data_IF_638380849609
#
_entry.id   IF_638380849609
#
_cell.length_a   1.000
_cell.length_b   1.000
_cell.length_c   1.000
_cell.angle_alpha   90.00
_cell.angle_beta   90.00
_cell.angle_gamma   90.00
#
_symmetry.space_group_name_H-M   'P 1'
#
loop_
_entity.id
_entity.type
_entity.pdbx_description
1 polymer ?
#
# COMPACT_ATOMS: atom_id res chain seq x y z
N UNK A 1 -21.68 -16.59 12.62
CA UNK A 1 -20.74 -16.81 12.03
C UNK A 1 -20.87 -16.17 11.06
N UNK A 2 -20.97 -17.03 9.99
CA UNK A 2 -21.06 -17.05 8.17
C UNK A 2 -21.67 -15.88 8.17
N UNK A 3 -22.70 -15.30 8.03
CA UNK A 3 -23.53 -14.44 7.93
C UNK A 3 -22.64 -13.03 8.84
N UNK A 4 -22.32 -13.25 9.80
CA UNK A 4 -21.72 -12.19 11.03
C UNK A 4 -20.77 -11.37 9.94
N UNK A 5 -19.96 -12.06 9.53
CA UNK A 5 -18.17 -11.18 8.42
C UNK A 5 -18.92 -11.02 7.10
N UNK A 6 -20.04 -11.35 6.56
CA UNK A 6 -20.51 -11.00 5.66
C UNK A 6 -21.42 -9.69 5.54
N UNK A 7 -21.83 -9.71 7.17
CA UNK A 7 -23.24 -8.62 7.45
C UNK A 7 -21.82 -7.82 8.20
N UNK A 8 -20.62 -7.51 8.42
CA UNK A 8 -19.91 -6.65 8.89
C UNK A 8 -18.73 -6.29 7.55
N UNK A 9 -18.78 -7.07 6.69
CA UNK A 9 -18.36 -6.01 5.18
C UNK A 9 -19.38 -5.33 4.67
N UNK A 10 -20.40 -5.43 5.39
CA UNK A 10 -21.77 -4.67 5.04
C UNK A 10 -21.56 -3.50 5.97
N UNK A 11 -21.83 -3.99 7.27
CA UNK A 11 -22.26 -2.92 8.23
C UNK A 11 -20.65 -1.77 8.55
N UNK A 12 -20.74 -0.88 7.74
CA UNK A 12 -19.42 0.31 7.75
C UNK A 12 -20.23 1.03 8.82
N UNK A 13 -19.46 1.67 9.88
CA UNK A 13 -19.67 2.89 10.41
C UNK A 13 -18.66 3.59 9.42
N UNK A 14 -19.40 5.05 9.01
CA UNK A 14 -18.71 6.10 7.96
C UNK A 14 -18.33 7.40 9.29
N UNK A 15 -17.08 7.01 8.14
CA UNK A 15 -16.28 8.25 9.38
C UNK A 15 -16.87 9.26 8.32
N UNK A 16 -17.36 10.80 8.71
CA UNK A 16 -17.59 11.63 8.73
C UNK A 16 -17.27 12.71 7.48
N UNK A 17 -15.53 12.07 7.24
CA UNK A 17 -14.62 12.58 6.07
C UNK A 17 -14.56 11.94 4.84
N UNK A 18 -14.80 10.96 4.28
CA UNK A 18 -14.30 10.51 2.92
C UNK A 18 -15.58 8.97 2.68
N UNK A 19 -16.66 8.90 3.33
CA UNK A 19 -17.61 7.89 2.54
C UNK A 19 -16.87 6.38 2.77
N UNK A 20 -15.70 5.95 3.71
CA UNK A 20 -14.80 5.20 3.80
C UNK A 20 -15.66 4.08 4.94
N UNK A 21 -15.87 3.25 4.14
CA UNK A 21 -16.50 2.12 5.10
C UNK A 21 -15.49 1.56 6.08
N UNK A 22 -15.53 1.73 7.22
CA UNK A 22 -14.68 1.53 8.39
C UNK A 22 -15.39 0.28 9.44
N UNK A 23 -14.31 -0.92 10.19
CA UNK A 23 -14.62 -1.30 11.25
C UNK A 23 -13.86 -1.38 12.32
N UNK A 24 -14.29 -1.89 13.49
CA UNK A 24 -13.10 -1.87 14.78
C UNK A 24 -12.31 -3.09 14.65
N UNK A 25 -10.86 -2.79 15.08
CA UNK A 25 -9.85 -4.30 14.71
C UNK A 25 -10.20 -5.19 15.91
N UNK A 26 -11.08 -4.98 16.89
CA UNK A 26 -11.23 -5.51 17.67
C UNK A 26 -12.44 -6.56 17.67
N UNK A 27 -13.47 -6.04 16.73
CA UNK A 27 -14.11 -6.98 16.47
C UNK A 27 -13.77 -8.17 15.07
N UNK A 28 -12.97 -7.74 14.25
CA UNK A 28 -12.48 -8.01 13.57
C UNK A 28 -11.48 -9.17 13.85
N UNK A 29 -10.41 -8.89 15.08
CA UNK A 29 -9.70 -9.95 15.98
C UNK A 29 -10.37 -10.92 16.35
N UNK A 30 -11.64 -11.08 17.11
CA UNK A 30 -12.60 -11.42 17.82
C UNK A 30 -13.25 -12.49 16.88
N UNK A 31 -13.32 -12.04 15.21
CA UNK A 31 -14.48 -12.60 14.23
C UNK A 31 -13.25 -14.12 13.56
N UNK A 32 -11.97 -13.39 13.41
CA UNK A 32 -11.24 -14.20 12.89
C UNK A 32 -10.35 -15.47 14.12
N UNK A 33 -11.04 -14.90 15.00
CA UNK A 33 -10.58 -16.14 16.29
C UNK A 33 -9.59 -16.17 16.38
N UNK A 34 -8.45 -15.40 16.89
CA UNK A 34 -6.52 -15.16 16.76
C UNK A 34 -6.44 -15.40 18.25
N UNK A 35 -5.83 -16.44 18.44
CA UNK A 35 -5.41 -16.94 19.94
C UNK A 35 -4.55 -16.07 20.63
N UNK A 36 -3.76 -15.13 19.66
CA UNK A 36 -3.14 -14.29 20.66
C UNK A 36 -3.86 -13.33 20.93
N UNK A 37 -3.21 -12.57 21.82
CA UNK A 37 -3.84 -10.82 22.24
C UNK A 37 -3.60 -9.97 21.51
N UNK A 38 -4.81 -9.49 21.59
CA UNK A 38 -5.45 -8.30 20.41
C UNK A 38 -4.56 -7.18 20.10
N UNK A 39 -3.80 -7.11 21.05
CA UNK A 39 -2.81 -5.58 21.33
C UNK A 39 -1.42 -6.41 20.51
N UNK A 40 -1.21 -7.06 20.67
CA UNK A 40 0.21 -8.04 20.32
C UNK A 40 0.13 -7.90 18.77
N UNK A 41 -1.22 -8.81 18.59
CA UNK A 41 -1.67 -9.42 17.13
C UNK A 41 -1.88 -7.83 16.20
N UNK A 42 -2.47 -6.66 16.54
CA UNK A 42 -2.96 -5.96 15.80
C UNK A 42 -1.67 -5.04 15.23
N UNK A 43 -0.44 -4.45 16.70
CA UNK A 43 0.42 -4.31 16.12
C UNK A 43 1.55 -4.74 14.96
N UNK A 44 1.54 -6.26 15.49
CA UNK A 44 2.35 -7.42 14.36
C UNK A 44 1.95 -7.26 13.31
N UNK A 45 0.46 -7.29 13.01
CA UNK A 45 -0.54 -7.00 11.37
C UNK A 45 0.05 -5.75 11.42
N UNK A 46 -0.12 -4.46 11.45
CA UNK A 46 -0.07 -3.51 11.15
C UNK A 46 1.88 -3.40 10.47
N UNK A 47 2.39 -3.68 11.82
CA UNK A 47 3.66 -3.48 10.94
C UNK A 47 4.30 -4.83 9.95
N UNK A 48 3.52 -5.77 9.82
CA UNK A 48 4.22 -6.82 8.69
C UNK A 48 3.33 -6.46 7.04
N UNK A 49 2.10 -6.20 7.07
CA UNK A 49 1.78 -5.44 6.21
C UNK A 49 1.70 -4.36 5.66
N UNK A 50 2.55 -3.64 6.43
CA UNK A 50 3.06 -1.79 6.08
C UNK A 50 1.60 -0.87 5.94
N UNK A 51 0.66 -1.77 6.72
CA UNK A 51 -0.11 -0.49 6.93
C UNK A 51 -0.23 0.79 7.42
N UNK A 52 -0.99 2.25 7.03
CA UNK A 52 -0.36 3.51 7.11
C UNK A 52 -1.02 4.20 8.15
N UNK A 53 -1.03 4.60 8.76
CA UNK A 53 -1.79 5.44 10.04
C UNK A 53 -2.57 6.24 9.80
N UNK A 54 -3.33 6.94 9.70
CA UNK A 54 -4.53 7.53 9.10
C UNK A 54 -4.90 7.65 7.39
N UNK A 55 -4.42 6.33 6.94
CA UNK A 55 -5.07 6.12 5.77
C UNK A 55 -5.41 4.83 5.83
N UNK A 56 -5.44 3.74 6.33
CA UNK A 56 -5.37 2.07 6.92
C UNK A 56 -6.15 1.76 8.07
N UNK A 57 -5.97 2.76 9.04
CA UNK A 57 -6.31 2.53 10.16
C UNK A 57 -6.35 4.49 10.84
N UNK A 58 -6.97 4.43 11.86
CA UNK A 58 -6.59 5.45 13.19
C UNK A 58 -6.88 5.07 14.52
N UNK A 59 -5.67 5.60 15.67
CA UNK A 59 -5.61 4.77 16.41
C UNK A 59 -6.44 5.82 17.55
N UNK A 60 -6.90 5.32 18.95
CA UNK A 60 -7.63 6.33 19.86
C UNK A 60 -7.66 5.63 20.90
N UNK A 61 -7.01 6.28 22.21
CA UNK A 61 -7.48 5.32 23.65
C UNK A 61 -8.16 5.89 24.08
N UNK A 62 -8.72 4.59 24.41
CA UNK A 62 -10.41 4.16 25.61
C UNK A 62 -9.79 5.50 26.49
N UNK A 63 -10.53 6.56 27.12
CA UNK A 63 -10.44 7.36 28.49
C UNK A 63 -11.29 6.77 29.16
N UNK A 64 -11.14 6.05 29.72
CA UNK A 64 -12.25 5.85 31.15
C UNK A 64 -11.21 5.75 32.32
N UNK A 65 -11.86 6.20 33.48
CA UNK A 65 -11.21 6.00 34.56
C UNK A 65 -11.18 4.62 34.55
N UNK A 66 -9.94 4.14 35.11
CA UNK A 66 -9.26 2.84 35.11
C UNK A 66 -8.96 2.25 36.60
N UNK A 67 -10.17 2.03 36.88
CA UNK A 67 -10.01 2.46 38.68
C UNK A 67 -9.18 1.26 39.05
N UNK A 68 -8.78 0.43 38.66
CA UNK A 68 -7.60 -0.10 39.17
C UNK A 68 -6.23 -0.03 38.37
N UNK A 69 -6.32 1.26 38.26
CA UNK A 69 -4.91 1.74 37.58
C UNK A 69 -4.29 1.30 36.18
N UNK A 70 -3.44 1.99 35.56
CA UNK A 70 -2.80 1.03 33.92
C UNK A 70 -2.96 1.96 33.01
N UNK A 71 -1.46 1.85 32.23
CA UNK A 71 -1.83 2.71 30.74
C UNK A 71 -2.83 2.36 29.87
N UNK A 72 -3.60 3.57 29.32
CA UNK A 72 -4.98 3.33 28.59
C UNK A 72 -4.73 2.37 27.48
N UNK A 73 -5.67 1.76 26.98
CA UNK A 73 -5.38 0.31 25.94
C UNK A 73 -5.66 1.31 24.40
N UNK A 74 -5.06 1.15 23.50
CA UNK A 74 -5.01 1.49 22.44
C UNK A 74 -6.52 0.57 21.70
N UNK A 75 -7.41 0.91 20.70
CA UNK A 75 -8.16 0.82 20.33
C UNK A 75 -7.85 1.81 18.65
N UNK A 76 -8.33 0.30 17.82
CA UNK A 76 -8.15 1.18 16.02
C UNK A 76 -9.31 0.78 15.54
N UNK A 77 -9.77 2.09 14.58
CA UNK A 77 -10.84 1.79 13.66
C UNK A 77 -9.89 1.80 12.57
N UNK A 78 -10.31 0.82 11.83
CA UNK A 78 -9.74 -0.01 10.22
C UNK A 78 -10.37 0.63 9.23
N UNK A 79 -9.62 0.62 8.06
CA UNK A 79 -10.63 0.62 6.52
C UNK A 79 -10.98 -0.82 6.62
N UNK A 80 -12.49 -1.15 5.57
CA UNK A 80 -12.56 -2.88 5.27
C UNK A 80 -11.41 -3.20 4.06
N UNK A 81 -10.88 -2.15 3.32
CA UNK A 81 -9.36 -2.96 2.93
C UNK A 81 -8.45 -3.24 3.93
N UNK A 82 -8.13 -2.65 4.92
CA UNK A 82 -6.92 -3.35 5.99
C UNK A 82 -7.53 -4.57 6.69
N UNK A 83 -8.93 -4.56 7.02
CA UNK A 83 -9.66 -6.00 7.17
C UNK A 83 -9.73 -6.74 6.35
N UNK A 84 -9.72 -6.71 5.14
CA UNK A 84 -9.85 -8.04 3.97
C UNK A 84 -8.37 -8.62 4.15
N UNK A 85 -7.71 -7.47 4.08
CA UNK A 85 -5.54 -8.05 4.00
C UNK A 85 -5.67 -8.86 5.09
N UNK A 86 -6.01 -7.69 6.19
CA UNK A 86 -6.05 -8.87 7.57
C UNK A 86 -6.47 -10.30 7.29
N UNK A 87 -7.50 -10.48 6.71
CA UNK A 87 -8.43 -11.77 6.66
C UNK A 87 -7.38 -12.68 5.40
N UNK A 88 -7.05 -12.35 4.82
CA UNK A 88 -6.05 -12.93 3.74
C UNK A 88 -4.63 -13.37 4.37
N UNK A 89 -4.41 -13.08 5.77
CA UNK A 89 -3.25 -12.86 6.22
C UNK A 89 -3.52 -14.20 6.83
N UNK A 90 -4.63 -14.39 7.98
CA UNK A 90 -4.66 -15.43 8.82
C UNK A 90 -5.00 -16.74 8.48
N UNK A 91 -4.43 -17.76 8.73
CA UNK A 91 -4.27 -19.46 8.59
C UNK A 91 -5.41 -20.36 9.62
N UNK A 92 -6.37 -19.77 9.20
CA UNK A 92 -7.62 -20.62 10.05
C UNK A 92 -8.61 -20.68 9.51
N UNK A 93 -9.75 -21.34 9.83
CA UNK A 93 -10.89 -21.53 8.38
C UNK A 93 -11.67 -20.70 8.20
N UNK A 94 -11.43 -19.42 8.79
CA UNK A 94 -12.18 -17.94 8.57
C UNK A 94 -11.35 -17.33 7.41
N UNK A 95 -9.96 -17.13 7.49
CA UNK A 95 -9.01 -16.75 6.35
C UNK A 95 -9.22 -17.84 5.36
N UNK A 96 -9.49 -18.68 5.52
CA UNK A 96 -9.28 -19.53 4.30
C UNK A 96 -10.93 -19.44 3.26
N UNK A 97 -12.25 -19.43 4.16
CA UNK A 97 -13.68 -19.43 3.73
C UNK A 97 -13.21 -17.89 2.68
N UNK A 98 -12.86 -16.76 3.13
CA UNK A 98 -12.46 -15.36 2.72
C UNK A 98 -11.71 -15.76 1.63
N UNK A 99 -10.52 -16.11 1.56
CA UNK A 99 -9.74 -16.20 0.72
C UNK A 99 -10.57 -16.84 -0.85
N UNK A 100 -11.80 -18.05 -0.36
CA UNK A 100 -12.35 -18.95 -1.67
C UNK A 100 -13.24 -17.88 -2.31
N UNK A 101 -13.69 -16.77 -1.07
CA UNK A 101 -14.86 -16.14 -1.94
C UNK A 101 -14.29 -15.50 -3.05
N UNK A 102 -13.10 -14.50 -2.60
CA UNK A 102 -12.05 -13.61 -3.42
C UNK A 102 -11.34 -14.61 -4.80
N UNK A 103 -11.42 -15.39 -4.60
CA UNK A 103 -10.72 -16.68 -5.88
C UNK A 103 -12.51 -16.49 -6.21
N UNK A 104 -13.34 -17.36 -6.16
CA UNK A 104 -14.51 -17.52 -6.96
C UNK A 104 -15.45 -16.16 -7.36
N UNK A 105 -15.12 -14.97 -6.76
CA UNK A 105 -15.48 -13.70 -7.19
C UNK A 105 -14.30 -13.50 -8.31
N UNK A 106 -13.38 -13.02 -8.43
CA UNK A 106 -12.39 -13.60 -9.66
C UNK A 106 -12.75 -14.40 -10.42
N UNK A 107 -13.13 -15.80 -10.70
CA UNK A 107 -13.91 -16.33 -11.50
C UNK A 107 -14.83 -15.87 -12.07
N UNK A 108 -15.96 -15.41 -10.89
CA UNK A 108 -17.36 -14.96 -12.21
C UNK A 108 -16.63 -13.83 -12.68
N UNK A 109 -16.05 -12.34 -12.01
CA UNK A 109 -15.72 -11.73 -13.08
C UNK A 109 -14.99 -11.85 -14.31
N UNK A 110 -14.01 -13.09 -14.19
CA UNK A 110 -13.55 -13.43 -16.13
C UNK A 110 -14.88 -13.88 -16.70
N UNK A 111 -15.74 -14.34 -16.29
CA UNK A 111 -17.04 -14.81 -17.09
C UNK A 111 -18.10 -13.65 -17.34
N UNK A 112 -18.13 -12.75 -16.32
CA UNK A 112 -19.26 -11.61 -16.73
C UNK A 112 -18.78 -10.57 -17.32
N UNK A 113 -17.11 -10.19 -16.99
CA UNK A 113 -16.89 -9.43 -17.77
C UNK A 113 -15.48 -9.17 -17.80
N UNK A 114 -15.24 -10.25 -18.96
CA UNK A 114 -13.74 -10.53 -19.38
C UNK A 114 -13.15 -9.42 -19.80
N UNK A 115 -13.15 -8.38 -20.28
CA UNK A 115 -12.63 -6.70 -20.46
C UNK A 115 -11.95 -6.12 -19.16
N UNK A 116 -12.93 -5.98 -17.91
CA UNK A 116 -13.24 -5.76 -16.99
C UNK A 116 -11.60 -6.77 -16.19
N UNK A 117 -11.71 -8.05 -16.31
CA UNK A 117 -10.59 -9.11 -15.37
C UNK A 117 -9.46 -8.93 -16.81
N UNK A 118 -9.14 -9.04 -17.67
CA UNK A 118 -7.96 -8.52 -18.26
C UNK A 118 -7.49 -7.04 -17.95
N UNK A 119 -8.00 -6.20 -18.26
CA UNK A 119 -7.66 -4.74 -17.03
C UNK A 119 -6.78 -4.65 -15.90
N UNK A 120 -7.61 -5.47 -14.48
CA UNK A 120 -7.25 -5.74 -13.62
C UNK A 120 -5.90 -6.77 -13.42
N UNK A 121 -6.10 -7.61 -14.43
CA UNK A 121 -4.67 -8.78 -14.61
C UNK A 121 -3.85 -8.34 -15.17
N UNK A 122 -4.12 -7.11 -16.47
CA UNK A 122 -2.80 -6.60 -17.04
C UNK A 122 -2.11 -5.47 -16.06
N UNK A 123 -2.99 -4.96 -15.10
CA UNK A 123 -2.55 -3.65 -13.91
C UNK A 123 -1.59 -3.96 -12.63
N UNK A 124 -1.89 -5.37 -12.41
CA UNK A 124 -1.36 -6.45 -11.11
C UNK A 124 0.05 -7.03 -11.95
N UNK A 125 -0.29 -7.66 -13.28
CA UNK A 125 1.37 -8.05 -13.68
C UNK A 125 2.14 -6.66 -13.69
N UNK A 126 1.74 -5.25 -14.16
CA UNK A 126 2.48 -4.12 -14.47
C UNK A 126 3.15 -3.98 -13.40
N UNK A 127 2.10 -3.86 -12.11
CA UNK A 127 2.58 -3.72 -10.46
C UNK A 127 3.72 -4.89 -9.74
N UNK A 128 3.80 -5.53 -10.18
CA UNK A 128 4.33 -6.88 -10.08
C UNK A 128 5.61 -6.52 -10.82
N UNK A 129 6.08 -6.46 -12.23
CA UNK A 129 7.21 -6.03 -13.00
C UNK A 129 7.61 -4.35 -12.39
N UNK A 130 6.88 -3.80 -11.78
CA UNK A 130 7.37 -2.62 -11.13
C UNK A 130 8.37 -3.01 -9.60
N UNK A 131 7.51 -3.54 -8.96
CA UNK A 131 8.22 -4.34 -7.75
C UNK A 131 9.62 -5.15 -7.72
N UNK A 132 10.15 -5.88 -8.73
CA UNK A 132 11.00 -6.43 -9.40
C UNK A 132 12.09 -5.28 -9.52
N UNK A 133 11.67 -4.11 -10.72
CA UNK A 133 12.63 -2.95 -10.74
C UNK A 133 12.85 -1.78 -10.01
N UNK A 134 11.97 -2.26 -8.97
CA UNK A 134 12.45 -1.08 -7.41
C UNK A 134 13.47 -2.06 -6.49
N UNK A 135 13.72 -3.72 -6.75
CA UNK A 135 14.20 -4.39 -6.04
C UNK A 135 16.20 -3.78 -6.46
N UNK A 136 15.97 -3.63 -7.75
CA UNK A 136 17.23 -3.99 -8.64
C UNK A 136 17.83 -2.58 -8.60
N UNK A 137 16.51 -1.10 -8.27
CA UNK A 137 16.78 0.22 -8.04
C UNK A 137 17.43 0.16 -6.76
N UNK A 138 16.72 -0.21 -5.76
CA UNK A 138 16.54 -0.18 -3.88
C UNK A 138 18.60 -0.63 -3.95
N UNK A 139 19.04 -1.69 -4.45
CA UNK A 139 20.05 -2.27 -4.35
C UNK A 139 21.45 -1.53 -5.32
N UNK A 140 20.97 -1.08 -6.36
CA UNK A 140 21.81 0.17 -7.24
C UNK A 140 22.24 1.41 -5.95
N UNK A 141 21.07 2.18 -5.33
CA UNK A 141 21.21 2.88 -4.32
C UNK A 141 22.16 2.42 -3.10
N UNK A 142 21.62 1.39 -2.82
CA UNK A 142 22.85 0.72 -1.45
C UNK A 142 24.18 1.02 -1.76
N UNK A 143 24.51 0.05 -3.45
CA UNK A 143 26.08 -0.02 -3.93
C UNK A 143 26.34 1.61 -4.21
N UNK A 144 25.77 2.08 -4.73
CA UNK A 144 26.24 3.62 -4.54
C UNK A 144 26.48 4.21 -3.40
N UNK A 145 25.84 4.58 -2.39
CA UNK A 145 26.25 4.84 -0.94
C UNK A 145 27.04 4.14 -0.01
N UNK A 146 27.53 2.82 -0.23
CA UNK A 146 28.55 1.89 0.11
C UNK A 146 29.75 2.92 -0.72
N UNK A 147 30.25 2.88 -1.35
CA UNK A 147 31.03 3.22 -2.28
C UNK A 147 31.11 5.09 -2.18
N UNK A 148 30.55 5.57 -2.36
CA UNK A 148 30.58 6.75 -1.48
C UNK A 148 30.76 7.20 0.28
N UNK A 149 31.21 6.23 0.47
CA UNK A 149 31.11 6.41 1.60
C UNK A 149 30.07 6.63 2.77
N UNK A 150 29.13 6.50 2.40
CA UNK A 150 27.83 6.99 2.83
C UNK A 150 27.19 5.78 3.54
N UNK A 151 26.76 5.93 4.90
CA UNK A 151 25.31 4.77 5.93
C UNK A 151 24.12 4.91 5.10
N UNK A 152 23.66 4.02 4.38
CA UNK A 152 22.57 3.77 3.64
C UNK A 152 21.24 4.18 5.03
N UNK A 153 20.20 5.09 4.55
CA UNK A 153 19.17 5.33 5.33
C UNK A 153 18.37 5.12 4.81
N UNK A 154 16.96 5.01 5.59
CA UNK A 154 15.48 5.49 4.84
C UNK A 154 14.92 6.13 3.66
N UNK A 155 15.57 7.32 3.83
CA UNK A 155 15.50 8.62 3.66
C UNK A 155 15.74 8.81 1.98
N UNK A 156 17.03 8.20 1.43
CA UNK A 156 17.57 8.28 0.35
C UNK A 156 16.65 7.27 -0.52
N UNK A 157 15.76 5.95 -0.40
CA UNK A 157 15.34 5.39 -1.26
C UNK A 157 13.37 6.17 -1.19
N UNK A 158 13.28 6.44 -0.16
CA UNK A 158 11.95 7.58 0.06
C UNK A 158 12.12 8.83 -0.52
N UNK A 159 13.05 9.36 -0.96
CA UNK A 159 13.52 10.38 -1.92
C UNK A 159 13.60 9.88 -3.12
N UNK A 160 14.37 8.63 -3.82
CA UNK A 160 13.94 8.41 -5.09
C UNK A 160 12.85 8.14 -5.73
N UNK A 161 11.74 7.25 -4.64
CA UNK A 161 10.62 6.92 -4.78
C UNK A 161 9.55 8.41 -4.98
N UNK A 162 9.82 8.97 -4.14
CA UNK A 162 8.71 10.04 -4.26
C UNK A 162 9.11 10.92 -5.74
N UNK A 163 10.20 11.20 -5.76
CA UNK A 163 11.19 11.46 -7.25
C UNK A 163 10.26 10.79 -8.69
N UNK A 164 10.29 9.78 -8.56
CA UNK A 164 9.77 8.77 -9.15
C UNK A 164 8.01 9.00 -9.71
N UNK A 165 7.34 9.29 -8.16
CA UNK A 165 6.08 9.43 -8.13
C UNK A 165 5.99 10.21 -8.68
N UNK A 166 6.14 11.89 -8.22
CA UNK A 166 6.21 12.87 -8.65
C UNK A 166 6.22 12.78 -10.26
N UNK A 167 7.37 12.23 -10.94
CA UNK A 167 7.71 12.57 -12.31
C UNK A 167 6.13 11.54 -13.12
N UNK A 168 5.67 10.81 -12.83
CA UNK A 168 4.53 9.74 -13.11
C UNK A 168 3.23 11.18 -13.22
N UNK A 169 3.12 10.99 -11.69
CA UNK A 169 1.98 12.34 -11.51
C UNK A 169 1.98 13.46 -12.49
N UNK A 170 3.31 14.56 -12.61
CA UNK A 170 3.41 15.29 -13.40
C UNK A 170 3.07 16.60 -12.35
N UNK A 171 3.41 16.55 -10.94
CA UNK A 171 3.08 17.36 -10.31
C UNK A 171 3.91 16.52 -8.74
N UNK A 172 4.44 17.69 -7.39
CA UNK A 172 4.65 16.74 -6.80
C UNK A 172 3.79 15.77 -6.15
N UNK A 173 4.33 14.69 -5.25
CA UNK A 173 3.21 13.69 -4.89
C UNK A 173 3.03 14.30 -3.53
N UNK A 174 3.93 15.17 -2.61
CA UNK A 174 3.43 15.63 -1.50
C UNK A 174 2.14 16.46 -1.78
N UNK A 175 2.97 17.35 -2.56
CA UNK A 175 1.79 18.58 -2.86
C UNK A 175 0.17 17.76 -3.35
N UNK A 176 0.72 16.52 -4.51
CA UNK A 176 -0.69 15.79 -4.75
C UNK A 176 -1.86 15.11 -3.87
N UNK A 177 -1.17 15.07 -2.74
CA UNK A 177 -1.69 14.22 -1.52
C UNK A 177 -2.46 15.05 -1.24
N UNK A 178 -1.53 16.07 -0.45
CA UNK A 178 -2.69 17.54 0.12
C UNK A 178 -3.68 17.96 -0.55
N UNK A 179 -3.29 18.00 -1.84
CA UNK A 179 -4.65 18.51 -2.63
C UNK A 179 -6.13 17.51 -2.49
N UNK A 180 -6.25 16.48 -2.56
CA UNK A 180 -6.88 15.48 -2.34
C UNK A 180 -7.05 14.77 -1.51
N UNK A 181 -7.01 15.36 -0.17
CA UNK A 181 -6.68 14.56 1.13
C UNK A 181 -6.07 12.85 0.95
N UNK A 182 -5.40 12.82 0.13
CA UNK A 182 -5.08 11.21 -0.03
C UNK A 182 -3.70 10.89 0.72
N UNK A 183 -3.76 9.80 1.77
CA UNK A 183 -3.02 9.59 2.57
C UNK A 183 -2.47 8.16 2.65
N UNK A 184 -2.91 7.39 1.48
CA UNK A 184 -2.27 6.21 1.27
C UNK A 184 -0.91 6.31 0.45
N UNK A 185 -0.78 5.11 -0.45
CA UNK A 185 0.19 4.98 -1.47
C UNK A 185 -0.21 5.35 -2.66
N UNK A 186 0.52 6.13 -3.21
CA UNK A 186 -0.17 6.46 -4.73
C UNK A 186 -0.18 6.20 -6.03
N UNK A 187 0.52 4.67 -5.79
CA UNK A 187 0.34 3.55 -6.64
C UNK A 187 -0.40 2.46 -7.17
N UNK A 188 -1.61 2.55 -5.57
CA UNK A 188 -2.25 1.81 -5.37
C UNK A 188 -3.34 2.52 -6.77
N UNK A 189 -3.86 3.60 -7.11
CA UNK A 189 -4.45 4.30 -8.29
C UNK A 189 -3.56 3.89 -9.82
N UNK A 190 -2.35 3.56 -9.74
CA UNK A 190 -1.84 3.48 -10.87
C UNK A 190 -2.50 2.98 -11.86
N UNK A 191 -2.63 3.35 -12.99
CA UNK A 191 -3.17 2.64 -14.66
C UNK A 191 -1.87 1.51 -15.39
N UNK A 192 -2.47 1.18 -16.00
CA UNK A 192 -1.30 0.23 -16.59
C UNK A 192 -0.31 1.27 -17.18
N UNK A 193 -0.76 2.43 -18.14
CA UNK A 193 0.54 3.06 -18.50
C UNK A 193 1.42 3.52 -17.72
N UNK A 194 0.95 4.13 -16.73
CA UNK A 194 1.60 4.64 -15.11
C UNK A 194 2.65 3.65 -14.71
N UNK A 195 2.38 2.51 -14.88
CA UNK A 195 3.22 1.20 -14.16
C UNK A 195 4.40 1.17 -15.19
N UNK A 196 4.46 1.18 -16.66
CA UNK A 196 4.58 1.51 -17.55
C UNK A 196 6.19 2.04 -17.74
N UNK A 197 5.82 3.37 -17.01
CA UNK A 197 6.22 4.79 -17.08
C UNK A 197 7.11 3.97 -15.83
N UNK A 198 6.88 3.77 -14.44
CA UNK A 198 7.74 3.80 -13.45
C UNK A 198 8.64 3.01 -13.78
N UNK A 199 8.37 1.48 -14.94
CA UNK A 199 9.14 0.49 -15.23
C UNK A 199 10.62 1.14 -15.46
N UNK A 200 10.34 1.76 -16.44
CA UNK A 200 10.98 2.30 -17.61
C UNK A 200 12.08 3.38 -16.81
N UNK A 201 11.34 4.51 -15.61
CA UNK A 201 12.00 5.42 -15.29
C UNK A 201 13.14 3.94 -13.98
N UNK A 202 12.40 3.40 -13.67
CA UNK A 202 13.36 2.75 -12.20
C UNK A 202 13.99 1.93 -13.39
N UNK A 203 14.08 1.42 -14.42
CA UNK A 203 15.48 0.88 -15.06
C UNK A 203 16.34 1.66 -15.65
N UNK A 204 15.93 3.17 -15.92
CA UNK A 204 16.73 4.07 -16.57
C UNK A 204 17.72 4.77 -15.28
N UNK A 205 17.20 4.82 -14.05
CA UNK A 205 17.29 5.21 -12.52
C UNK A 205 18.26 4.56 -12.24
N UNK A 206 18.25 3.41 -12.19
CA UNK A 206 19.01 1.97 -11.57
C UNK A 206 20.81 2.16 -12.32
N UNK A 207 20.32 2.49 -14.01
CA UNK A 207 21.99 2.86 -14.50
C UNK A 207 22.04 3.75 -14.65
N UNK A 208 22.10 4.76 -14.18
CA UNK A 208 22.40 5.94 -13.95
C UNK A 208 23.08 6.34 -12.59
N UNK A 209 22.37 5.40 -11.62
CA UNK A 209 23.20 5.28 -10.02
C UNK A 209 24.47 4.50 -10.36
N UNK A 210 23.90 3.14 -11.02
CA UNK A 210 25.55 2.69 -11.56
C UNK A 210 26.84 3.38 -12.18
N UNK A 211 26.19 4.82 -13.23
CA UNK A 211 27.50 5.54 -13.32
C UNK A 211 27.31 6.67 -12.77
N UNK A 212 26.92 6.36 -11.70
CA UNK A 212 27.61 7.35 -10.09
C UNK A 212 26.96 8.83 -10.35
N UNK A 213 25.84 9.02 -11.09
CA UNK A 213 25.77 10.40 -11.69
C UNK A 213 24.81 10.57 -10.59
N UNK A 214 24.95 12.06 -10.04
CA UNK A 214 24.31 13.35 -9.33
C UNK A 214 22.77 13.15 -9.06
N UNK A 215 21.82 12.91 -8.53
CA UNK A 215 20.57 13.57 -8.00
C UNK A 215 20.03 14.15 -9.02
N UNK A 216 20.53 15.55 -8.86
CA UNK A 216 19.68 16.14 -10.11
C UNK A 216 20.21 16.74 -11.37
N UNK A 217 21.33 15.89 -11.72
CA UNK A 217 21.29 15.48 -13.08
C UNK A 217 20.33 14.07 -13.66
N UNK A 218 20.40 13.04 -12.69
CA UNK A 218 19.57 12.04 -12.98
C UNK A 218 18.23 12.46 -13.13
N UNK A 219 17.09 13.25 -12.19
CA UNK A 219 16.41 13.95 -11.98
C UNK A 219 15.87 15.02 -13.28
N UNK A 220 16.73 15.64 -13.74
CA UNK A 220 16.58 16.24 -14.79
C UNK A 220 16.51 15.28 -16.55
N UNK A 221 17.65 13.99 -16.74
CA UNK A 221 17.46 12.95 -17.58
C UNK A 221 15.84 12.34 -17.45
N UNK A 222 15.69 12.03 -15.96
CA UNK A 222 14.49 11.26 -16.14
C UNK A 222 12.92 12.13 -16.27
N UNK A 223 12.95 13.65 -15.98
CA UNK A 223 12.03 14.12 -16.99
C UNK A 223 12.00 13.98 -17.95
N UNK A 224 12.86 14.34 -19.38
CA UNK A 224 12.68 14.32 -20.16
C UNK A 224 12.34 12.47 -20.70
N UNK A 225 12.77 11.40 -19.75
CA UNK A 225 12.33 9.99 -20.49
C UNK A 225 10.61 9.86 -19.65
N UNK A 226 10.24 10.58 -18.66
CA UNK A 226 8.62 10.87 -18.10
C UNK A 226 7.75 11.09 -19.31
N UNK A 227 8.43 12.59 -19.70
CA UNK A 227 7.52 13.29 -20.91
C UNK A 227 7.58 12.38 -22.12
N UNK A 228 8.40 11.88 -22.65
CA UNK A 228 8.61 11.31 -23.84
C UNK A 228 7.82 9.78 -23.86
N UNK A 229 7.70 9.22 -22.39
CA UNK A 229 6.63 8.24 -22.62
C UNK A 229 5.31 8.23 -22.40
N UNK A 230 4.76 9.41 -21.58
CA UNK A 230 3.72 10.03 -21.40
C UNK A 230 3.52 10.04 -22.68
N UNK A 231 3.75 10.74 -23.87
CA UNK A 231 3.28 11.26 -25.11
C UNK A 231 3.03 10.06 -26.13
N UNK A 232 3.55 8.85 -26.09
CA UNK A 232 3.37 7.14 -26.32
C UNK A 232 2.25 6.47 -26.05
N UNK A 233 1.60 6.66 -24.54
CA UNK A 233 0.84 5.98 -24.02
C UNK A 233 -0.75 6.38 -24.28
#
# INVERSE_FOLDING_TARGET
MKNEILSLLQQAQILEKDETQCINAREVHRLLSVGRDYSTWIHSRIKQAGFVKNSDFIVFTKTGENPLGGRPSNEYIITLDMAKHLCLMEKNEIGRAIRQHFIDAERQLRQSDPKAFKNTLAQTNARLASIDRQREMTDAIKAHLERTGKTPKAFYYSRENEMLDSLILGENVRKWKATRGFMGNVRTLFNVAQFNTLKALQTANTALINLDMGYFERKGRLVTLAEREQRTA
#
